data_IF_900306112528
#
_entry.id   IF_900306112528
#
_cell.length_a   1.000
_cell.length_b   1.000
_cell.length_c   1.000
_cell.angle_alpha   90.00
_cell.angle_beta   90.00
_cell.angle_gamma   90.00
#
_symmetry.space_group_name_H-M   'P 1'
#
loop_
_entity.id
_entity.type
_entity.pdbx_description
1 polymer ?
#
# COMPACT_ATOMS: atom_id res chain seq x y z
N UNK A 1 -2.07 -45.99 -28.07
CA UNK A 1 -1.85 -45.13 -26.54
C UNK A 1 -1.62 -43.75 -26.10
N UNK A 2 -2.78 -43.13 -26.19
CA UNK A 2 -3.39 -42.38 -24.75
C UNK A 2 -4.55 -41.90 -24.99
N UNK A 3 -5.82 -41.89 -24.26
CA UNK A 3 -6.83 -41.57 -23.68
C UNK A 3 -7.29 -40.40 -23.60
N UNK A 4 -8.09 -39.56 -24.24
CA UNK A 4 -8.26 -37.83 -23.92
C UNK A 4 -9.57 -37.66 -23.30
N UNK A 5 -9.72 -38.21 -21.43
CA UNK A 5 -10.46 -38.12 -20.90
C UNK A 5 -11.04 -36.05 -20.84
N UNK A 6 -12.36 -36.46 -21.36
CA UNK A 6 -12.81 -35.06 -21.30
C UNK A 6 -13.88 -34.70 -19.89
N UNK A 7 -12.78 -33.87 -18.97
CA UNK A 7 -13.45 -33.76 -17.67
C UNK A 7 -14.70 -32.89 -17.79
N UNK A 8 -15.47 -33.24 -16.67
CA UNK A 8 -16.80 -32.59 -16.71
C UNK A 8 -16.57 -30.99 -16.53
N UNK A 9 -17.96 -30.41 -17.41
CA UNK A 9 -18.05 -29.19 -17.28
C UNK A 9 -18.43 -28.51 -15.78
N UNK A 10 -17.76 -27.07 -15.71
CA UNK A 10 -18.73 -26.28 -14.63
C UNK A 10 -20.37 -26.79 -14.39
N UNK A 11 -20.83 -26.40 -15.37
CA UNK A 11 -22.24 -26.85 -15.63
C UNK A 11 -23.39 -28.02 -15.24
N UNK A 12 -22.15 -28.91 -15.04
CA UNK A 12 -22.68 -30.76 -15.31
C UNK A 12 -22.42 -30.34 -13.48
N UNK A 13 -21.13 -30.02 -12.66
CA UNK A 13 -21.23 -29.88 -11.44
C UNK A 13 -21.99 -29.06 -10.33
N UNK A 14 -22.89 -28.29 -11.21
CA UNK A 14 -23.25 -27.04 -10.23
C UNK A 14 -24.50 -27.73 -10.34
N UNK A 15 -25.14 -28.51 -11.16
CA UNK A 15 -26.45 -29.63 -11.72
C UNK A 15 -26.38 -30.48 -10.48
N UNK A 16 -25.26 -31.57 -10.08
CA UNK A 16 -24.79 -32.54 -9.35
C UNK A 16 -25.27 -32.05 -7.82
N UNK A 17 -24.86 -30.67 -7.81
CA UNK A 17 -24.36 -30.59 -6.50
C UNK A 17 -25.68 -29.94 -5.90
N UNK A 18 -26.81 -29.85 -7.35
CA UNK A 18 -27.97 -28.52 -6.79
C UNK A 18 -29.34 -30.28 -7.08
N UNK A 19 -28.43 -31.31 -7.02
CA UNK A 19 -29.45 -32.51 -6.79
C UNK A 19 -29.09 -33.39 -5.65
N UNK A 20 -27.95 -33.03 -5.17
CA UNK A 20 -27.70 -33.98 -3.84
C UNK A 20 -28.08 -33.19 -2.79
N UNK A 21 -28.80 -31.98 -2.93
CA UNK A 21 -29.33 -31.19 -1.70
C UNK A 21 -30.81 -31.19 -1.50
N UNK A 22 -31.32 -31.70 -2.75
CA UNK A 22 -33.01 -31.92 -2.55
C UNK A 22 -32.90 -33.29 -1.82
N UNK A 23 -32.15 -34.37 -1.72
CA UNK A 23 -32.03 -35.85 -1.53
C UNK A 23 -32.01 -35.64 0.22
N UNK A 24 -31.50 -34.66 0.43
CA UNK A 24 -31.31 -34.69 2.08
C UNK A 24 -32.66 -34.10 2.90
N UNK A 25 -33.62 -33.37 2.50
CA UNK A 25 -34.80 -32.61 2.47
C UNK A 25 -35.99 -33.86 3.18
N UNK A 26 -36.12 -35.65 2.57
CA UNK A 26 -37.22 -36.59 2.48
C UNK A 26 -36.80 -37.23 3.86
N UNK A 27 -36.07 -37.99 4.42
CA UNK A 27 -35.63 -38.79 5.56
C UNK A 27 -35.82 -37.53 6.89
N UNK A 28 -37.02 -37.42 7.36
CA UNK A 28 -37.26 -36.38 8.84
C UNK A 28 -36.75 -37.87 10.06
N UNK A 29 -35.10 -38.07 10.27
CA UNK A 29 -34.22 -38.05 11.50
C UNK A 29 -33.39 -37.23 12.47
N UNK A 30 -33.39 -36.45 13.36
CA UNK A 30 -33.05 -35.79 14.37
C UNK A 30 -32.07 -34.76 14.11
N UNK A 31 -32.85 -33.90 14.81
CA UNK A 31 -32.69 -32.25 15.44
C UNK A 31 -30.85 -32.57 16.05
N UNK A 32 -30.06 -32.40 15.44
CA UNK A 32 -28.58 -32.28 16.01
C UNK A 32 -28.07 -31.71 15.81
N UNK A 33 -28.14 -30.34 16.63
CA UNK A 33 -27.23 -28.90 16.29
C UNK A 33 -25.30 -29.12 16.50
N UNK A 34 -25.16 -29.69 14.98
CA UNK A 34 -24.04 -30.01 14.90
C UNK A 34 -23.59 -28.15 14.40
N UNK A 35 -23.01 -27.50 15.03
CA UNK A 35 -22.29 -26.57 13.98
C UNK A 35 -21.45 -27.09 13.22
N UNK A 36 -21.79 -27.28 12.25
CA UNK A 36 -21.38 -26.93 10.91
C UNK A 36 -20.32 -26.31 10.80
N UNK A 37 -18.78 -26.44 11.39
CA UNK A 37 -17.98 -25.71 10.51
C UNK A 37 -17.67 -25.51 8.99
N UNK A 38 -18.51 -24.82 9.12
CA UNK A 38 -18.07 -24.09 7.49
C UNK A 38 -16.42 -24.20 7.23
N UNK A 39 -16.22 -24.97 6.12
CA UNK A 39 -15.04 -25.41 5.58
C UNK A 39 -14.78 -24.11 4.86
N UNK A 40 -13.25 -24.10 5.77
CA UNK A 40 -12.27 -22.57 5.71
C UNK A 40 -12.50 -22.61 4.14
N UNK A 41 -13.01 -21.48 3.91
CA UNK A 41 -12.97 -20.93 2.06
C UNK A 41 -11.19 -20.89 1.63
N UNK A 42 -10.93 -21.89 0.82
CA UNK A 42 -10.25 -22.00 0.61
C UNK A 42 -9.43 -20.51 -0.54
N UNK A 43 -8.90 -19.65 -0.26
CA UNK A 43 -8.99 -18.58 -0.57
C UNK A 43 -8.21 -18.44 -1.95
N UNK A 44 -9.40 -18.83 -3.04
CA UNK A 44 -8.42 -18.88 -4.40
C UNK A 44 -7.82 -17.60 -4.64
N UNK A 45 -7.07 -17.46 -6.10
CA UNK A 45 -6.25 -16.43 -6.52
C UNK A 45 -7.26 -14.82 -6.73
N UNK A 46 -8.21 -15.21 -6.61
CA UNK A 46 -9.53 -14.04 -7.01
C UNK A 46 -10.00 -13.58 -5.45
N UNK A 47 -9.17 -13.87 -4.20
CA UNK A 47 -10.20 -13.61 -3.14
C UNK A 47 -8.56 -13.06 -2.32
N UNK A 48 -7.53 -12.73 -3.12
CA UNK A 48 -6.50 -11.74 -2.89
C UNK A 48 -6.47 -10.17 -2.54
N UNK A 49 -6.03 -9.42 -1.62
CA UNK A 49 -5.95 -8.16 -1.31
C UNK A 49 -5.34 -7.36 -2.65
N UNK A 50 -5.54 -6.54 -3.54
CA UNK A 50 -4.94 -6.12 -4.83
C UNK A 50 -4.66 -4.94 -4.62
N UNK A 51 -2.99 -4.67 -4.52
CA UNK A 51 -2.57 -3.28 -3.52
C UNK A 51 -2.05 -2.74 -4.61
N UNK A 52 -1.83 -1.87 -4.94
CA UNK A 52 -1.60 -0.05 -5.76
C UNK A 52 -0.65 0.40 -5.08
N UNK A 53 0.72 0.67 -5.79
CA UNK A 53 1.50 1.62 -5.03
C UNK A 53 2.12 2.80 -5.48
N UNK A 54 1.41 3.85 -4.82
CA UNK A 54 2.22 5.22 -5.52
C UNK A 54 2.95 5.87 -4.50
N UNK A 55 3.88 5.76 -5.39
CA UNK A 55 5.63 6.72 -4.76
C UNK A 55 6.48 4.94 -4.70
N UNK A 56 7.05 4.72 -5.82
CA UNK A 56 7.78 3.59 -5.05
C UNK A 56 9.92 3.99 -5.26
N UNK A 57 9.92 4.88 -4.82
CA UNK A 57 11.23 4.74 -4.12
C UNK A 57 11.64 4.47 -3.66
N UNK A 58 12.69 4.56 -2.22
CA UNK A 58 13.20 3.68 -1.15
C UNK A 58 12.45 3.25 -0.24
N UNK A 59 11.74 4.12 0.18
CA UNK A 59 10.55 3.55 1.09
C UNK A 59 9.11 2.42 0.60
N UNK A 60 8.62 3.19 -0.72
CA UNK A 60 7.96 2.22 -1.34
C UNK A 60 8.41 0.59 -2.47
N UNK A 61 9.70 1.19 -2.52
CA UNK A 61 10.50 -0.39 -2.71
C UNK A 61 10.65 -1.51 -1.37
N UNK A 62 11.17 -0.75 -0.28
CA UNK A 62 11.08 -1.65 0.95
C UNK A 62 9.41 -2.03 1.19
N UNK A 63 8.47 -1.41 1.12
CA UNK A 63 7.10 -2.11 1.39
C UNK A 63 6.63 -3.40 0.50
N UNK A 64 6.92 -2.66 -1.26
CA UNK A 64 6.72 -3.87 -2.09
C UNK A 64 7.58 -5.03 -1.93
N UNK A 65 8.74 -4.88 -1.65
CA UNK A 65 9.30 -6.15 -0.73
C UNK A 65 8.95 -7.22 0.43
N UNK A 66 8.81 -6.28 1.23
CA UNK A 66 8.16 -6.73 2.65
C UNK A 66 6.28 -7.33 2.31
N UNK A 67 5.43 -6.69 1.46
CA UNK A 67 4.81 -7.17 0.99
C UNK A 67 4.93 -8.56 -0.17
N UNK A 68 5.71 -8.50 -0.98
CA UNK A 68 6.05 -9.98 -1.39
C UNK A 68 6.61 -10.73 -0.81
N UNK A 69 7.97 -10.77 0.05
CA UNK A 69 8.02 -11.46 1.54
C UNK A 69 6.90 -12.11 2.35
N UNK A 70 5.82 -11.62 2.03
CA UNK A 70 4.03 -11.93 3.20
C UNK A 70 3.25 -12.66 2.11
N UNK A 71 3.72 -12.42 1.25
CA UNK A 71 2.12 -12.06 -0.02
C UNK A 71 1.49 -13.06 0.57
N UNK A 72 1.78 -14.49 0.63
CA UNK A 72 0.82 -15.46 1.07
C UNK A 72 0.07 -15.90 2.60
N UNK A 73 0.85 -15.76 3.33
CA UNK A 73 0.41 -15.20 5.02
C UNK A 73 -0.29 -13.98 4.83
N UNK A 74 -0.55 -13.05 4.10
CA UNK A 74 -1.16 -11.82 3.81
C UNK A 74 -2.42 -12.10 3.02
N UNK A 75 -1.96 -12.91 2.16
CA UNK A 75 -3.09 -12.95 1.04
C UNK A 75 -3.81 -11.85 0.40
N UNK A 76 -2.25 -11.30 0.17
CA UNK A 76 -1.85 -9.88 -0.99
C UNK A 76 -1.56 -9.98 -2.11
N UNK A 77 -1.78 -9.02 -3.29
CA UNK A 77 -0.62 -8.82 -4.27
C UNK A 77 -0.54 -7.81 -4.12
N UNK A 78 1.19 -7.44 -5.16
CA UNK A 78 1.46 -5.95 -6.07
C UNK A 78 0.39 -6.26 -7.19
N UNK A 79 -0.72 -5.35 -7.90
CA UNK A 79 -1.17 -5.32 -9.27
C UNK A 79 -0.96 -3.77 -10.00
N UNK A 80 -0.22 -2.77 -9.11
CA UNK A 80 0.09 -1.34 -9.90
C UNK A 80 1.43 -0.76 -9.40
N UNK A 81 1.61 -0.05 -10.21
CA UNK A 81 3.02 0.70 -9.65
C UNK A 81 2.61 2.28 -9.86
N UNK A 82 2.86 3.04 -9.63
CA UNK A 82 3.08 4.48 -10.02
C UNK A 82 4.35 5.46 -9.34
N UNK A 83 4.76 6.17 -10.29
CA UNK A 83 5.82 6.66 -9.90
C UNK A 83 6.20 8.30 -10.87
N UNK A 84 7.06 9.32 -9.85
CA UNK A 84 7.21 10.66 -11.42
C UNK A 84 8.34 10.12 -12.03
N UNK A 85 9.13 9.33 -11.76
CA UNK A 85 10.72 8.67 -12.32
C UNK A 85 10.64 7.18 -13.09
N UNK A 86 10.65 7.75 -14.23
CA UNK A 86 10.73 6.66 -15.36
C UNK A 86 11.28 5.18 -14.56
N UNK A 87 12.25 5.42 -14.39
CA UNK A 87 13.56 4.58 -13.79
C UNK A 87 13.01 3.73 -12.74
N UNK A 88 12.42 4.51 -11.51
CA UNK A 88 11.91 4.23 -10.05
C UNK A 88 11.03 2.89 -10.71
N UNK A 89 9.64 3.29 -11.54
CA UNK A 89 8.77 3.10 -12.10
C UNK A 89 9.07 1.52 -12.30
N UNK A 90 9.69 1.53 -13.18
CA UNK A 90 10.01 0.36 -14.62
C UNK A 90 11.36 -0.72 -13.54
N UNK A 91 11.64 -0.39 -12.79
CA UNK A 91 12.59 -0.92 -11.21
C UNK A 91 11.17 -1.76 -10.58
N UNK A 92 10.46 -0.92 -10.59
CA UNK A 92 9.17 -1.62 -9.55
C UNK A 92 8.12 -2.27 -10.43
N UNK A 93 8.18 -2.12 -11.67
CA UNK A 93 7.43 -3.04 -12.55
C UNK A 93 7.56 -4.29 -12.58
N UNK A 94 8.86 -3.97 -12.88
CA UNK A 94 9.94 -5.44 -13.24
C UNK A 94 9.72 -6.38 -11.79
N UNK A 95 9.91 -6.18 -10.56
CA UNK A 95 10.14 -6.27 -9.45
C UNK A 95 8.77 -6.98 -9.37
N UNK A 96 7.62 -6.58 -9.53
CA UNK A 96 6.34 -6.75 -9.29
C UNK A 96 6.04 -7.60 -10.54
N UNK A 97 6.65 -8.03 -11.62
CA UNK A 97 6.37 -8.71 -12.29
C UNK A 97 5.28 -8.26 -13.01
N UNK A 98 5.05 -7.01 -13.32
CA UNK A 98 3.84 -6.09 -13.47
C UNK A 98 3.93 -6.16 -15.33
N UNK A 99 2.63 -6.15 -16.23
CA UNK A 99 2.72 -5.75 -17.32
C UNK A 99 2.73 -4.24 -17.78
N UNK A 100 3.18 -3.71 -18.96
CA UNK A 100 3.39 -2.17 -19.09
C UNK A 100 1.69 -1.37 -19.17
N UNK A 101 0.82 -2.35 -19.06
CA UNK A 101 -0.72 -1.65 -18.34
C UNK A 101 -0.88 -1.44 -17.46
N UNK A 102 -0.29 -1.65 -15.98
CA UNK A 102 -0.29 -1.79 -14.57
C UNK A 102 1.16 -0.72 -14.06
N UNK A 103 2.09 -0.03 -14.78
CA UNK A 103 2.86 0.96 -14.71
C UNK A 103 2.29 2.82 -15.05
N UNK A 104 2.38 3.37 -13.78
CA UNK A 104 1.45 4.57 -14.43
C UNK A 104 2.51 5.78 -14.39
N UNK A 105 2.46 7.11 -14.41
CA UNK A 105 2.86 8.35 -14.43
C UNK A 105 2.33 8.96 -13.54
N UNK A 106 1.18 8.80 -13.35
CA UNK A 106 0.00 9.50 -13.17
C UNK A 106 -0.72 8.41 -11.85
N UNK A 107 -1.10 8.99 -10.91
CA UNK A 107 -1.72 7.94 -9.94
C UNK A 107 -3.08 7.95 -9.91
N UNK A 108 -3.72 9.01 -10.56
CA UNK A 108 -5.10 9.20 -11.23
C UNK A 108 -6.06 7.92 -11.56
N UNK A 109 -4.73 7.54 -13.37
CA UNK A 109 -4.86 6.56 -13.56
C UNK A 109 -4.84 5.49 -13.28
N UNK A 110 -3.58 5.11 -12.22
CA UNK A 110 -4.09 3.84 -11.57
C UNK A 110 -5.20 4.03 -10.25
N UNK A 111 -5.74 5.41 -9.82
CA UNK A 111 -7.00 5.06 -9.53
C UNK A 111 -8.40 4.73 -9.87
N UNK A 112 -8.01 5.02 -11.46
CA UNK A 112 -8.96 4.04 -12.39
C UNK A 112 -9.62 2.70 -12.49
N UNK A 113 -8.51 2.38 -11.84
CA UNK A 113 -8.34 0.47 -12.02
C UNK A 113 -9.38 -0.10 -10.74
N UNK A 114 -10.56 -0.51 -11.10
CA UNK A 114 -11.37 -1.22 -10.53
C UNK A 114 -11.32 -2.64 -9.67
N UNK A 115 -10.00 -3.03 -9.79
CA UNK A 115 -9.69 -4.35 -9.32
C UNK A 115 -8.35 -3.75 -8.26
N UNK A 116 -8.28 -2.60 -7.81
CA UNK A 116 -7.46 -2.21 -6.99
C UNK A 116 -8.24 -2.27 -5.55
N UNK A 117 -8.02 -2.40 -4.16
CA UNK A 117 -8.78 -3.09 -3.17
C UNK A 117 -8.18 -1.49 -2.40
N UNK A 118 -6.54 -1.41 -2.25
CA UNK A 118 -5.85 -0.88 -1.50
C UNK A 118 -5.16 -0.13 -2.13
N UNK A 119 -4.60 1.50 -1.64
CA UNK A 119 -3.46 1.90 -2.12
C UNK A 119 -2.51 2.24 -1.21
N UNK A 120 -1.10 2.08 -1.50
CA UNK A 120 0.14 2.49 -0.26
C UNK A 120 0.81 3.96 -1.05
N UNK A 121 0.99 4.11 -0.16
CA UNK A 121 1.65 5.87 -0.71
C UNK A 121 2.38 6.01 0.29
N UNK A 122 3.58 6.37 -0.86
CA UNK A 122 5.21 6.24 -0.16
C UNK A 122 6.01 7.79 -1.30
N UNK A 123 5.08 8.43 -1.36
CA UNK A 123 5.29 9.74 -2.24
C UNK A 123 6.14 10.73 -1.50
N UNK A 124 6.71 11.91 -1.88
CA UNK A 124 6.46 13.00 -1.10
C UNK A 124 5.95 13.29 0.11
N UNK A 125 6.15 14.01 0.66
CA UNK A 125 5.25 14.36 2.20
C UNK A 125 4.07 15.44 1.47
N UNK A 126 4.38 16.10 0.81
CA UNK A 126 3.95 17.13 0.10
C UNK A 126 2.41 16.43 -0.92
N UNK A 127 2.23 15.24 -0.83
CA UNK A 127 1.69 14.19 -2.12
C UNK A 127 0.73 13.38 -1.01
N UNK A 128 1.59 12.46 -0.13
CA UNK A 128 0.43 11.88 1.17
C UNK A 128 -1.06 12.80 0.76
N UNK A 129 -1.63 13.96 1.42
CA UNK A 129 -2.86 13.83 1.67
C UNK A 129 -3.85 13.75 0.06
N UNK A 130 -3.26 14.75 -0.40
CA UNK A 130 -3.76 14.39 -2.33
C UNK A 130 -3.77 13.10 -2.63
N UNK A 131 -3.09 12.12 -2.89
CA UNK A 131 -3.09 10.88 -3.26
C UNK A 131 -3.81 10.35 -2.34
N UNK A 132 -4.19 10.65 -0.80
CA UNK A 132 -4.90 9.85 -0.04
C UNK A 132 -6.09 10.05 0.03
N UNK A 133 -6.77 11.41 0.07
CA UNK A 133 -8.23 11.72 -0.34
C UNK A 133 -8.36 11.22 -1.49
N UNK A 134 -7.60 11.48 -2.79
CA UNK A 134 -8.25 10.65 -4.08
C UNK A 134 -8.71 9.45 -4.07
N UNK A 135 -7.70 8.23 -3.42
CA UNK A 135 -7.89 7.37 -3.55
C UNK A 135 -9.17 6.85 -2.91
N UNK A 136 -9.58 7.24 -1.67
CA UNK A 136 -10.49 6.94 -0.95
C UNK A 136 -11.84 7.43 -1.73
N UNK A 137 -11.82 8.41 -2.28
CA UNK A 137 -13.08 9.22 -3.24
C UNK A 137 -13.10 8.02 -4.40
N UNK A 138 -12.00 7.37 -4.46
CA UNK A 138 -12.15 6.61 -5.75
C UNK A 138 -12.57 4.93 -5.00
N UNK A 139 -12.75 5.01 -4.16
CA UNK A 139 -13.54 3.67 -3.15
C UNK A 139 -11.98 2.84 -2.78
N UNK A 140 -11.07 2.92 -2.49
CA UNK A 140 -9.90 2.56 -2.38
C UNK A 140 -9.67 2.86 -0.79
N UNK A 141 -8.82 1.60 -0.28
CA UNK A 141 -8.39 1.59 1.27
C UNK A 141 -7.01 2.32 0.83
N UNK A 142 -6.54 2.98 2.15
CA UNK A 142 -5.50 3.85 1.71
C UNK A 142 -4.30 3.41 3.01
N UNK A 143 -2.81 3.07 2.41
CA UNK A 143 -1.66 3.11 4.10
C UNK A 143 -1.31 4.67 3.55
N UNK A 144 -0.66 5.36 4.48
CA UNK A 144 0.13 6.52 3.97
C UNK A 144 1.36 6.40 4.67
N UNK A 145 2.57 6.26 4.42
CA UNK A 145 3.92 6.62 5.08
C UNK A 145 3.45 7.84 6.08
N UNK A 146 4.59 8.06 6.72
CA UNK A 146 4.75 8.80 8.07
C UNK A 146 5.94 10.09 7.14
N UNK A 147 5.39 11.35 7.63
CA UNK A 147 4.23 11.94 8.37
C UNK A 147 3.00 11.99 7.22
N UNK A 148 1.85 11.61 8.25
CA UNK A 148 0.18 11.18 7.26
C UNK A 148 0.08 12.85 6.15
N UNK A 149 0.57 13.80 6.77
CA UNK A 149 0.12 14.69 6.15
C UNK A 149 1.41 15.67 6.52
N UNK A 150 1.00 17.31 6.00
CA UNK A 150 1.83 18.39 5.90
C UNK A 150 1.29 19.17 6.88
N UNK A 151 -0.16 19.76 7.27
CA UNK A 151 -0.69 20.37 8.35
C UNK A 151 -1.74 19.72 8.79
N UNK A 152 -2.25 20.47 9.97
CA UNK A 152 -3.13 20.45 10.18
C UNK A 152 -4.86 19.90 9.99
N UNK A 153 -4.83 21.10 8.67
CA UNK A 153 -5.76 21.26 8.18
C UNK A 153 -5.76 19.68 6.80
N UNK A 154 -4.78 19.46 6.11
CA UNK A 154 -4.64 18.13 5.53
C UNK A 154 -4.99 17.24 6.35
N UNK A 155 -4.52 17.16 7.74
CA UNK A 155 -5.18 15.84 8.52
C UNK A 155 -6.51 15.78 8.59
N UNK A 156 -7.07 16.86 8.66
CA UNK A 156 -8.90 16.97 9.07
C UNK A 156 -9.30 16.54 7.84
N UNK A 157 -8.70 16.79 6.55
CA UNK A 157 -9.32 16.69 5.33
C UNK A 157 -9.30 15.08 4.85
N UNK A 158 -7.87 14.40 5.17
CA UNK A 158 -8.00 12.89 5.50
C UNK A 158 -8.92 12.34 6.14
N UNK A 159 -9.22 12.86 7.56
CA UNK A 159 -10.30 12.52 8.46
C UNK A 159 -11.47 12.39 8.05
N UNK A 160 -11.93 13.36 7.82
CA UNK A 160 -13.13 13.83 7.08
C UNK A 160 -13.45 12.79 5.87
N UNK A 161 -12.69 12.75 4.87
CA UNK A 161 -12.60 12.09 3.85
C UNK A 161 -12.86 10.11 4.04
N UNK A 162 -12.06 9.80 5.45
CA UNK A 162 -12.10 8.58 5.24
C UNK A 162 -13.61 8.69 5.93
N UNK A 163 -13.92 9.37 6.94
CA UNK A 163 -15.13 9.04 7.63
C UNK A 163 -16.30 9.06 6.43
N UNK A 164 -16.61 9.80 5.79
CA UNK A 164 -17.30 9.98 4.12
C UNK A 164 -17.39 8.78 3.60
N UNK A 165 -16.26 8.46 3.45
CA UNK A 165 -16.24 7.20 2.40
C UNK A 165 -16.01 5.87 2.63
N UNK A 166 -15.71 5.89 4.56
CA UNK A 166 -16.16 4.46 4.93
C UNK A 166 -14.85 3.74 4.72
N UNK A 167 -13.77 4.21 3.97
CA UNK A 167 -12.36 3.74 4.04
C UNK A 167 -11.62 3.73 4.97
N UNK A 168 -11.35 2.57 5.41
CA UNK A 168 -9.51 2.14 6.25
C UNK A 168 -8.35 2.95 5.84
N UNK A 169 -8.40 3.49 6.44
CA UNK A 169 -6.70 4.54 6.44
C UNK A 169 -5.72 4.19 7.58
N UNK A 170 -4.58 3.67 7.03
CA UNK A 170 -3.51 2.96 8.66
C UNK A 170 -2.21 4.09 7.71
N UNK A 171 -1.71 4.90 8.55
CA UNK A 171 -0.76 5.77 8.79
C UNK A 171 0.63 4.80 9.13
N UNK A 172 1.36 4.92 8.29
CA UNK A 172 2.88 4.05 8.29
C UNK A 172 3.86 4.55 9.83
N UNK A 173 3.31 4.83 10.79
CA UNK A 173 3.77 4.59 11.88
C UNK A 173 4.22 3.43 12.25
N UNK A 174 4.67 2.45 11.78
CA UNK A 174 5.55 1.37 12.22
C UNK A 174 6.20 0.94 13.31
N UNK A 175 6.88 1.79 13.94
CA UNK A 175 7.75 1.55 15.04
C UNK A 175 6.16 1.58 15.89
N UNK A 176 5.38 1.88 16.09
CA UNK A 176 4.01 1.86 17.08
C UNK A 176 3.64 0.39 17.73
N UNK A 177 3.96 -0.35 15.83
CA UNK A 177 3.18 -1.38 15.63
C UNK A 177 4.28 -2.76 15.93
N UNK A 178 5.47 -2.34 16.99
CA UNK A 178 6.65 -3.32 17.41
C UNK A 178 6.13 -3.88 18.23
N UNK A 179 6.21 -4.53 18.59
CA UNK A 179 5.74 -5.96 19.82
C UNK A 179 6.32 -5.99 21.01
N UNK A 180 7.22 -5.41 21.07
CA UNK A 180 7.68 -4.79 22.51
C UNK A 180 7.16 -3.49 22.53
N UNK A 181 6.88 -2.90 22.28
CA UNK A 181 6.09 -1.77 22.70
C UNK A 181 4.42 -2.05 23.13
N UNK A 182 3.90 -3.25 22.44
CA UNK A 182 2.76 -3.96 22.93
C UNK A 182 2.78 -4.30 24.24
N UNK A 183 4.27 -4.86 24.32
CA UNK A 183 4.54 -5.62 25.92
C UNK A 183 4.89 -4.25 27.07
N UNK A 184 5.06 -3.73 26.14
CA UNK A 184 5.57 -2.14 27.37
C UNK A 184 4.81 -1.52 27.83
N UNK A 185 3.62 -1.08 26.92
CA UNK A 185 2.29 -0.97 27.54
C UNK A 185 1.08 -1.86 28.18
N UNK A 186 1.51 -3.12 27.74
CA UNK A 186 1.45 -4.18 28.90
C UNK A 186 1.23 -4.06 30.37
N UNK A 187 2.67 -3.94 31.01
CA UNK A 187 3.52 -3.64 31.73
C UNK A 187 3.11 -2.35 32.57
N UNK A 188 2.88 -1.51 31.41
CA UNK A 188 2.25 0.37 32.32
C UNK A 188 0.89 -0.18 33.08
N UNK A 189 -0.22 -0.85 31.71
CA UNK A 189 -1.38 -0.41 32.01
C UNK A 189 -1.35 -2.09 33.60
N UNK A 190 -1.37 -2.57 33.88
CA UNK A 190 -1.16 -3.87 34.77
C UNK A 190 -0.41 -3.10 36.11
N UNK A 191 0.13 -2.05 35.86
CA UNK A 191 1.17 -1.23 37.31
C UNK A 191 1.68 -1.68 37.79
N UNK A 192 2.71 -2.58 36.73
CA UNK A 192 3.81 -3.15 37.10
C UNK A 192 5.28 -2.32 37.14
N UNK A 193 5.29 -1.45 36.75
CA UNK A 193 6.22 -0.07 37.33
C UNK A 193 5.99 0.62 37.98
N UNK A 194 4.65 0.77 38.85
CA UNK A 194 4.07 1.71 39.36
C UNK A 194 3.70 3.21 38.82
N UNK A 195 3.46 4.01 39.49
CA UNK A 195 3.25 5.35 38.57
C UNK A 195 4.13 5.85 37.91
N UNK A 196 3.76 6.18 36.80
CA UNK A 196 4.55 6.32 35.46
C UNK A 196 5.06 7.94 35.72
N UNK A 197 5.90 8.27 36.09
CA UNK A 197 6.89 9.86 36.34
C UNK A 197 7.19 10.46 35.33
N UNK A 198 7.69 10.02 34.38
CA UNK A 198 8.90 10.22 33.05
C UNK A 198 8.78 9.39 32.27
N UNK A 199 8.88 9.63 30.83
CA UNK A 199 9.26 8.84 29.34
C UNK A 199 10.40 9.62 28.75
N UNK A 200 11.71 8.90 28.69
CA UNK A 200 12.63 9.73 27.79
C UNK A 200 12.88 8.72 26.07
N UNK A 201 12.96 9.31 25.56
CA UNK A 201 13.57 8.39 24.08
C UNK A 201 14.46 9.48 23.51
N UNK A 202 15.07 8.70 22.32
CA UNK A 202 16.37 9.35 21.96
C UNK A 202 16.14 8.58 20.20
N UNK A 203 16.56 9.90 19.57
CA UNK A 203 16.15 9.24 17.72
C UNK A 203 17.70 9.83 17.34
N UNK A 204 18.71 9.01 16.98
CA UNK A 204 19.95 9.28 16.65
C UNK A 204 20.14 8.65 15.48
N UNK A 205 20.63 9.23 14.62
CA UNK A 205 20.98 8.89 13.18
C UNK A 205 22.54 9.04 12.75
N UNK A 206 23.69 8.56 12.96
CA UNK A 206 24.46 8.83 12.68
C UNK A 206 25.06 8.39 11.27
N UNK A 207 25.28 9.75 10.46
CA UNK A 207 25.30 9.28 8.99
C UNK A 207 27.09 10.25 8.55
N UNK A 208 27.91 9.34 8.47
CA UNK A 208 29.25 10.07 7.56
C UNK A 208 28.95 11.09 6.39
N UNK A 209 27.84 11.50 5.82
CA UNK A 209 27.23 11.80 4.95
C UNK A 209 25.62 13.08 4.97
N UNK A 210 25.76 12.99 6.72
CA UNK A 210 24.54 14.08 7.16
C UNK A 210 23.20 13.52 6.28
N UNK A 211 21.87 14.02 6.94
CA UNK A 211 20.65 13.61 7.08
C UNK A 211 20.29 13.55 5.16
N UNK A 212 19.35 12.76 4.66
CA UNK A 212 18.63 13.11 3.36
C UNK A 212 19.56 13.16 2.22
N UNK A 213 21.14 12.87 2.00
CA UNK A 213 21.74 12.61 1.35
C UNK A 213 22.47 11.39 0.77
N UNK A 214 21.34 10.52 1.23
CA UNK A 214 21.83 8.76 1.06
C UNK A 214 20.90 8.11 -0.25
N UNK A 215 20.47 9.30 -0.70
CA UNK A 215 19.58 8.70 -2.07
C UNK A 215 20.52 9.24 -3.41
N UNK A 216 20.94 8.42 -4.63
CA UNK A 216 21.75 8.51 -5.43
C UNK A 216 20.99 9.35 -6.11
N UNK A 217 21.59 10.68 -6.91
CA UNK A 217 21.31 11.67 -7.55
C UNK A 217 21.91 11.15 -9.08
N UNK A 218 20.64 11.03 -9.64
CA UNK A 218 21.09 10.27 -11.61
C UNK A 218 21.25 11.10 -12.59
N UNK A 219 22.32 12.00 -13.16
CA UNK A 219 22.84 12.33 -13.44
C UNK A 219 21.91 12.82 -15.03
N UNK A 220 21.68 11.78 -15.36
CA UNK A 220 20.50 11.63 -16.74
C UNK A 220 19.03 11.70 -16.48
N UNK A 221 18.57 12.26 -14.93
CA UNK A 221 17.61 12.24 -14.43
C UNK A 221 16.66 13.71 -14.81
N UNK A 222 15.59 13.91 -15.73
CA UNK A 222 15.39 15.26 -15.61
C UNK A 222 13.76 15.82 -16.15
N UNK A 223 13.49 16.91 -16.29
CA UNK A 223 12.02 16.75 -17.35
C UNK A 223 12.25 16.75 -18.82
N UNK A 224 13.26 16.69 -19.38
CA UNK A 224 13.81 17.04 -20.95
C UNK A 224 14.65 15.54 -20.97
N UNK A 225 14.74 14.37 -20.00
CA UNK A 225 15.49 13.49 -20.50
C UNK A 225 14.51 12.13 -20.89
N UNK A 226 15.05 11.40 -21.91
CA UNK A 226 14.17 10.79 -22.38
C UNK A 226 14.56 9.03 -22.28
N UNK A 227 13.09 8.69 -22.58
CA UNK A 227 13.04 7.03 -21.80
C UNK A 227 12.95 6.92 -19.95
N UNK A 228 13.85 6.18 -19.54
CA UNK A 228 13.97 6.02 -18.10
C UNK A 228 14.44 7.10 -17.55
N UNK A 229 15.13 8.02 -17.90
CA UNK A 229 15.51 9.22 -17.42
C UNK A 229 14.99 10.13 -17.12
N UNK A 230 13.38 10.34 -17.81
CA UNK A 230 12.77 11.05 -17.23
C UNK A 230 11.48 11.18 -16.34
N UNK A 231 11.70 12.84 -15.40
CA UNK A 231 10.99 13.15 -14.38
C UNK A 231 10.03 14.01 -14.74
N UNK A 232 8.71 13.26 -14.26
CA UNK A 232 7.46 14.04 -14.60
C UNK A 232 7.74 15.20 -13.14
N UNK A 233 8.48 16.52 -13.51
CA UNK A 233 8.83 17.54 -12.64
C UNK A 233 8.22 18.58 -12.29
N UNK A 234 6.95 18.58 -13.41
CA UNK A 234 5.55 19.48 -13.23
C UNK A 234 5.12 19.04 -12.47
N UNK A 235 4.43 17.52 -12.35
CA UNK A 235 3.81 17.00 -11.26
C UNK A 235 4.38 16.88 -10.28
N UNK A 236 5.96 16.58 -9.92
CA UNK A 236 6.53 16.51 -8.67
C UNK A 236 6.16 17.54 -7.53
N UNK A 237 6.52 19.24 -8.57
CA UNK A 237 6.05 20.32 -7.53
C UNK A 237 4.56 20.77 -7.24
N UNK A 238 3.58 19.95 -8.09
CA UNK A 238 2.35 20.24 -7.70
C UNK A 238 2.31 22.51 -7.77
N UNK A 239 3.07 22.76 -8.77
CA UNK A 239 3.29 24.27 -9.30
C UNK A 239 3.99 25.01 -8.13
N UNK A 240 4.74 24.54 -7.30
CA UNK A 240 5.54 25.32 -6.59
C UNK A 240 7.08 25.96 -6.70
N UNK A 241 7.60 26.65 -6.73
CA UNK A 241 8.96 27.37 -6.85
C UNK A 241 9.95 26.36 -6.35
N UNK A 242 11.01 26.47 -7.19
CA UNK A 242 11.71 26.74 -7.82
C UNK A 242 10.97 25.88 -9.77
N UNK A 243 10.52 26.70 -10.41
CA UNK A 243 10.08 26.28 -12.12
C UNK A 243 10.71 25.23 -12.66
N UNK A 244 12.45 26.05 -12.58
CA UNK A 244 13.66 24.93 -13.21
C UNK A 244 13.87 23.99 -12.37
N UNK A 245 14.38 22.85 -13.35
CA UNK A 245 14.97 21.39 -12.81
C UNK A 245 16.08 21.96 -11.64
N UNK A 246 16.15 21.09 -10.87
CA UNK A 246 16.56 20.61 -9.56
C UNK A 246 16.89 19.27 -9.12
N UNK A 247 17.40 18.74 -9.02
CA UNK A 247 18.01 17.58 -9.32
C UNK A 247 17.77 17.37 -7.77
N UNK A 248 18.33 17.80 -6.51
CA UNK A 248 18.52 17.61 -5.58
C UNK A 248 17.03 17.98 -4.67
N UNK A 249 16.29 19.18 -5.43
CA UNK A 249 15.08 19.35 -4.88
C UNK A 249 14.31 17.67 -4.66
N UNK A 250 14.08 17.37 -5.98
CA UNK A 250 13.63 15.78 -6.43
C UNK A 250 13.67 14.56 -5.80
N UNK A 251 15.45 14.72 -5.88
CA UNK A 251 15.66 12.88 -4.95
C UNK A 251 15.86 13.76 -3.57
N UNK A 252 16.07 14.51 -2.93
CA UNK A 252 16.64 14.83 -1.46
C UNK A 252 15.36 16.11 -0.80
N UNK A 253 14.17 15.86 -1.23
CA UNK A 253 12.77 16.65 -1.17
C UNK A 253 12.63 16.69 0.14
N UNK A 254 12.98 16.28 1.34
CA UNK A 254 12.88 16.15 2.41
C UNK A 254 13.46 17.40 2.98
N UNK A 255 14.74 17.78 2.67
CA UNK A 255 15.71 19.17 3.03
C UNK A 255 14.70 20.42 2.42
N UNK A 256 13.82 20.47 2.00
CA UNK A 256 12.88 21.29 1.38
C UNK A 256 11.63 21.47 1.80
N UNK A 257 11.74 22.71 2.62
CA UNK A 257 10.01 23.14 3.01
C UNK A 257 8.61 22.65 2.09
N UNK A 258 9.41 23.05 0.60
CA UNK A 258 8.22 22.87 -0.01
C UNK A 258 7.60 21.56 -0.05
N UNK A 259 8.35 20.25 0.08
CA UNK A 259 7.79 18.83 -0.12
C UNK A 259 7.83 18.25 1.10
N UNK A 260 8.55 18.62 1.71
CA UNK A 260 8.76 18.04 3.24
C UNK A 260 8.66 18.43 4.65
N UNK A 261 8.35 17.68 5.61
CA UNK A 261 7.84 18.16 7.41
C UNK A 261 8.88 18.62 7.91
N UNK A 262 10.05 19.29 6.74
CA UNK A 262 11.43 19.90 7.83
C UNK A 262 11.74 19.15 8.98
N UNK A 263 11.85 17.52 8.75
CA UNK A 263 12.99 17.05 9.83
C UNK A 263 14.12 16.62 9.20
#
# INVERSE_FOLDING_TARGET
>A
MSENEKGATRRELLKTAATAAVAAAASGVAKSRAFAVAPARVLGANDRIRIGFVGVGGQGMTHMRLLKENAEENNTESVAVCDLYRRRKKEAQAFAELPDSAAYEDFRKLLERKDIDAVWIATSDNWHAPVAIAAMEAGKHVYIEKPMCRTIEEAFAIYDTAKRTGRVVQVGSQGCSDQKWHVAGQVVREGRIGHVVQAQGSYCRNSKIGEWNYYTIHKDAGPHATGDGYVNWDMFRMGKEPKAWDPDRFFRWRKYWAYGNGI
#
